data_IF_803700058448
#
_entry.id   IF_803700058448
#
_cell.length_a   1.000
_cell.length_b   1.000
_cell.length_c   1.000
_cell.angle_alpha   90.00
_cell.angle_beta   90.00
_cell.angle_gamma   90.00
#
_symmetry.space_group_name_H-M   'P 1'
#
loop_
_entity.id
_entity.type
_entity.pdbx_description
1 polymer ?
#
# COMPACT_ATOMS: atom_id res chain seq x y z
N UNK A 1 -3.44 12.43 -62.76
CA UNK A 1 -2.83 11.77 -61.37
C UNK A 1 -3.63 11.77 -60.00
N UNK A 2 -4.39 11.14 -59.27
CA UNK A 2 -4.97 11.96 -58.27
C UNK A 2 -4.47 11.31 -56.57
N UNK A 3 -3.74 11.82 -56.50
CA UNK A 3 -3.24 11.98 -54.95
C UNK A 3 -3.70 11.22 -53.96
N UNK A 4 -4.22 10.18 -53.25
CA UNK A 4 -5.30 9.83 -52.07
C UNK A 4 -4.13 10.05 -50.54
N UNK A 5 -4.78 11.11 -50.41
CA UNK A 5 -4.17 11.20 -48.90
C UNK A 5 -4.57 10.43 -47.68
N UNK A 6 -3.65 9.42 -47.63
CA UNK A 6 -4.52 8.72 -46.30
C UNK A 6 -4.27 9.16 -44.57
N UNK A 7 -5.34 9.95 -44.24
CA UNK A 7 -5.09 10.35 -43.03
C UNK A 7 -5.02 9.00 -41.95
N UNK A 8 -3.61 9.04 -41.04
CA UNK A 8 -3.93 7.78 -39.87
C UNK A 8 -4.33 8.55 -38.87
N UNK A 9 -5.83 8.03 -38.57
CA UNK A 9 -5.95 8.62 -36.86
C UNK A 9 -5.22 7.59 -36.03
N UNK A 10 -4.66 8.22 -35.21
CA UNK A 10 -4.29 7.97 -34.16
C UNK A 10 -5.26 7.73 -33.08
N UNK A 11 -5.70 7.00 -32.68
CA UNK A 11 -6.52 6.95 -31.34
C UNK A 11 -5.60 6.64 -30.27
N UNK A 12 -5.48 7.77 -29.71
CA UNK A 12 -5.41 7.72 -27.98
C UNK A 12 -5.91 6.66 -27.04
N UNK A 13 -5.91 5.72 -26.91
CA UNK A 13 -6.65 4.86 -25.73
C UNK A 13 -6.04 5.38 -24.46
N UNK A 14 -7.14 5.88 -23.81
CA UNK A 14 -6.89 6.12 -22.82
C UNK A 14 -7.18 4.49 -21.70
N UNK A 15 -5.99 4.63 -21.35
CA UNK A 15 -6.00 3.29 -20.29
C UNK A 15 -6.57 4.16 -19.07
N UNK A 16 -7.47 3.72 -18.50
CA UNK A 16 -8.14 3.93 -17.31
C UNK A 16 -7.27 2.98 -16.34
N UNK A 17 -6.38 3.37 -15.31
CA UNK A 17 -6.20 3.09 -14.57
C UNK A 17 -6.38 1.98 -13.64
N UNK A 18 -6.75 0.82 -14.51
CA UNK A 18 -7.28 -0.47 -13.64
C UNK A 18 -5.96 -0.96 -11.86
N UNK A 19 -6.52 -0.37 -10.73
CA UNK A 19 -5.05 -1.11 -9.78
C UNK A 19 -4.25 -2.15 -10.20
N UNK A 20 -3.52 -2.23 -9.28
CA UNK A 20 -2.73 -3.67 -9.51
C UNK A 20 -3.18 -4.44 -9.23
N UNK A 21 -2.55 -5.59 -9.58
CA UNK A 21 -2.59 -6.96 -9.71
C UNK A 21 -1.79 -7.81 -9.52
N UNK A 22 -1.85 -9.23 -8.85
CA UNK A 22 -1.42 -9.96 -8.16
C UNK A 22 -0.23 -10.15 -9.64
N UNK A 23 1.61 -10.03 -9.47
CA UNK A 23 1.99 -10.62 -10.56
C UNK A 23 2.73 -8.93 -11.55
N UNK A 24 1.62 -8.05 -11.07
CA UNK A 24 2.08 -6.77 -11.43
C UNK A 24 3.28 -6.08 -11.42
N UNK A 25 4.36 -5.62 -12.48
CA UNK A 25 5.24 -4.63 -11.95
C UNK A 25 4.80 -3.30 -10.70
N UNK A 26 5.06 -2.91 -10.41
CA UNK A 26 4.95 -1.77 -9.35
C UNK A 26 5.58 -0.80 -9.87
N UNK A 27 5.31 0.47 -10.21
CA UNK A 27 5.96 2.03 -10.51
C UNK A 27 6.67 2.50 -9.35
N UNK A 28 7.95 3.38 -9.17
CA UNK A 28 8.45 3.65 -8.56
C UNK A 28 7.24 4.70 -7.78
N UNK A 29 7.31 5.06 -6.31
CA UNK A 29 6.93 5.95 -6.02
C UNK A 29 7.86 7.11 -5.06
N UNK A 30 7.10 8.33 -5.00
CA UNK A 30 8.04 9.23 -3.82
C UNK A 30 6.86 10.16 -2.84
N UNK A 31 6.99 9.85 -1.54
CA UNK A 31 5.76 10.65 -0.63
C UNK A 31 6.55 10.81 0.67
N UNK A 32 6.60 12.07 1.44
CA UNK A 32 6.54 12.50 2.31
C UNK A 32 6.08 12.21 3.39
N UNK A 33 7.13 11.56 4.29
CA UNK A 33 7.33 11.02 5.77
C UNK A 33 7.19 11.72 6.62
N UNK A 34 6.27 11.57 7.72
CA UNK A 34 6.16 12.34 9.10
C UNK A 34 7.30 12.76 9.50
N UNK A 35 8.33 12.91 9.21
CA UNK A 35 9.70 13.05 10.12
C UNK A 35 10.45 14.70 8.73
N UNK A 36 9.02 14.35 7.81
CA UNK A 36 9.54 15.73 6.70
C UNK A 36 10.39 15.04 5.74
N UNK A 37 11.46 13.53 5.46
CA UNK A 37 12.05 13.44 4.68
C UNK A 37 11.28 12.81 3.74
N UNK A 38 11.61 12.37 2.48
CA UNK A 38 10.82 11.86 1.15
C UNK A 38 11.30 10.11 1.27
N UNK A 39 10.51 9.42 1.35
CA UNK A 39 10.48 8.15 1.02
C UNK A 39 10.21 7.67 -0.67
N UNK A 40 10.86 6.43 -1.03
CA UNK A 40 10.62 6.24 -2.15
C UNK A 40 10.59 4.90 -1.62
N UNK A 41 9.88 4.04 -2.88
CA UNK A 41 10.16 2.65 -3.07
C UNK A 41 11.25 1.81 -3.73
N UNK A 42 12.23 2.92 -4.33
CA UNK A 42 13.62 2.95 -4.48
C UNK A 42 14.37 2.65 -3.73
N UNK A 43 14.58 3.39 -2.25
CA UNK A 43 15.23 3.28 -0.86
C UNK A 43 15.15 1.54 -0.46
N UNK A 44 14.37 0.90 -1.17
CA UNK A 44 13.99 -0.45 -0.63
C UNK A 44 15.07 -1.47 -1.54
N UNK A 45 15.75 -1.28 -2.48
CA UNK A 45 16.32 -1.88 -3.52
C UNK A 45 17.37 -2.89 -2.99
N UNK A 46 17.61 -2.92 -1.75
CA UNK A 46 18.52 -4.20 -0.71
C UNK A 46 17.13 -5.23 0.14
N UNK A 47 15.75 -4.83 -0.10
CA UNK A 47 14.79 -5.70 0.87
C UNK A 47 14.67 -6.88 -0.17
N UNK A 48 14.09 -7.66 0.10
CA UNK A 48 13.64 -9.05 -0.44
C UNK A 48 11.87 -8.28 -0.87
N UNK A 49 11.89 -7.66 -0.04
CA UNK A 49 10.41 -7.17 -0.68
C UNK A 49 10.18 -6.29 0.38
N UNK A 50 8.54 -5.69 -0.01
CA UNK A 50 8.06 -4.58 1.02
C UNK A 50 6.65 -4.69 1.33
N UNK A 51 6.31 -4.15 2.82
CA UNK A 51 4.68 -4.22 2.91
C UNK A 51 4.51 -3.02 2.81
N UNK A 52 3.61 -2.61 1.75
CA UNK A 52 2.70 -1.21 1.54
C UNK A 52 1.51 -1.21 2.46
N UNK A 53 1.43 -0.69 2.99
CA UNK A 53 0.26 -0.80 3.60
C UNK A 53 -0.25 0.88 3.72
N UNK A 54 -2.28 0.35 2.78
CA UNK A 54 -2.68 2.23 3.19
C UNK A 54 -3.45 1.50 4.29
N UNK A 55 -3.35 3.60 4.94
CA UNK A 55 -4.27 3.20 6.61
C UNK A 55 -4.41 4.45 6.39
N UNK A 56 -4.55 4.55 7.58
CA UNK A 56 -4.98 6.46 8.32
C UNK A 56 -5.48 6.23 9.80
N UNK A 57 -5.62 7.40 10.40
CA UNK A 57 -5.90 7.45 11.82
C UNK A 57 -6.93 7.59 12.28
N UNK A 58 -8.31 7.73 11.42
CA UNK A 58 -9.32 7.78 12.00
C UNK A 58 -10.80 6.84 12.09
N UNK A 59 -9.80 5.98 11.15
CA UNK A 59 -10.61 4.51 10.66
C UNK A 59 -10.76 3.78 11.54
N UNK A 60 -11.75 3.16 12.60
CA UNK A 60 -12.14 2.19 13.58
C UNK A 60 -11.29 0.77 13.43
N UNK A 61 -11.17 0.96 11.79
CA UNK A 61 -10.75 -0.71 11.24
C UNK A 61 -9.37 -0.31 11.12
N UNK A 62 -8.39 0.64 11.08
CA UNK A 62 -7.06 0.87 10.61
C UNK A 62 -6.28 1.32 12.23
N UNK A 63 -7.35 1.85 13.20
CA UNK A 63 -7.06 1.60 14.72
C UNK A 63 -6.91 0.21 15.24
N UNK A 64 -8.08 -1.15 15.23
CA UNK A 64 -7.85 -2.59 15.34
C UNK A 64 -6.37 -3.04 14.77
N UNK A 65 -6.23 -2.51 13.92
CA UNK A 65 -5.07 -3.17 13.19
C UNK A 65 -3.68 -2.56 13.47
N UNK A 66 -3.80 -1.44 14.47
CA UNK A 66 -2.40 -0.52 14.29
C UNK A 66 -1.08 -1.06 14.89
N UNK A 67 -1.08 -1.65 16.02
CA UNK A 67 -0.79 -2.96 16.89
C UNK A 67 -0.26 -3.78 15.68
N UNK A 68 -1.06 -4.69 14.92
CA UNK A 68 -0.45 -5.62 14.03
C UNK A 68 0.37 -5.10 13.27
N UNK A 69 0.45 -3.92 12.60
CA UNK A 69 0.66 -3.61 11.70
C UNK A 69 2.71 -2.68 12.55
N UNK A 70 2.46 -2.44 13.56
CA UNK A 70 4.34 -2.25 14.40
C UNK A 70 4.52 -3.74 14.42
N UNK A 71 3.58 -4.90 14.93
CA UNK A 71 4.68 -6.22 14.95
C UNK A 71 4.60 -6.46 13.67
N UNK A 72 4.27 -6.72 12.52
CA UNK A 72 4.46 -6.74 11.32
C UNK A 72 5.58 -6.15 10.91
N UNK A 73 6.04 -4.75 11.38
CA UNK A 73 7.50 -4.49 10.63
C UNK A 73 8.47 -5.16 11.84
N UNK A 74 8.74 -5.12 12.69
CA UNK A 74 9.25 -5.60 14.20
C UNK A 74 9.19 -6.77 13.40
N UNK A 75 9.06 -7.88 13.37
CA UNK A 75 9.00 -9.19 12.96
C UNK A 75 9.69 -8.91 11.63
N UNK A 76 9.60 -8.59 10.33
CA UNK A 76 9.51 -8.87 9.68
C UNK A 76 10.93 -7.92 8.72
N UNK A 77 10.50 -6.35 9.28
CA UNK A 77 11.82 -5.92 8.93
C UNK A 77 13.73 -6.19 8.67
N UNK A 78 13.72 -7.12 10.08
CA UNK A 78 15.11 -7.72 9.94
C UNK A 78 15.99 -8.75 8.68
N UNK A 79 14.35 -9.10 8.73
CA UNK A 79 14.17 -10.19 7.04
C UNK A 79 14.40 -10.17 5.97
N UNK A 80 14.24 -8.83 5.90
CA UNK A 80 14.48 -8.05 4.71
C UNK A 80 12.69 -7.60 3.87
N UNK A 81 11.51 -7.64 4.83
CA UNK A 81 10.49 -7.49 4.50
C UNK A 81 9.88 -6.02 5.25
N UNK A 82 10.33 -4.62 5.43
CA UNK A 82 9.45 -3.75 6.02
C UNK A 82 8.60 -3.54 5.43
N UNK A 83 7.78 -2.28 6.35
CA UNK A 83 6.41 -1.82 6.06
C UNK A 83 6.87 -0.30 5.80
N UNK A 84 6.34 0.01 5.15
CA UNK A 84 5.95 1.29 4.61
C UNK A 84 4.17 1.79 4.61
N UNK A 85 3.62 2.23 5.74
CA UNK A 85 2.56 3.23 5.56
C UNK A 85 2.02 3.96 4.87
N UNK A 86 1.18 3.97 3.85
CA UNK A 86 0.42 5.36 3.41
C UNK A 86 -1.19 5.59 3.95
N UNK A 87 -0.99 7.12 3.87
CA UNK A 87 -2.15 7.80 4.48
C UNK A 87 -2.71 8.02 2.95
N UNK A 88 -3.86 7.72 2.68
CA UNK A 88 -4.14 8.40 1.19
C UNK A 88 -5.62 9.84 1.14
N UNK A 89 -5.82 9.40 2.56
CA UNK A 89 -7.39 10.32 2.99
C UNK A 89 -6.40 11.70 2.67
N UNK A 90 -7.74 12.39 2.08
CA UNK A 90 -7.96 13.58 1.75
C UNK A 90 -8.32 14.41 3.13
N UNK A 91 -7.19 15.36 3.78
CA UNK A 91 -7.63 16.46 5.13
C UNK A 91 -8.49 17.47 5.25
N UNK A 92 -8.75 17.79 3.91
CA UNK A 92 -10.41 18.49 3.79
C UNK A 92 -11.78 17.60 3.76
N UNK A 93 -11.67 16.47 3.76
CA UNK A 93 -12.59 15.25 4.12
C UNK A 93 -12.39 14.84 5.27
N UNK A 94 -11.30 14.56 6.32
CA UNK A 94 -11.32 13.97 7.22
C UNK A 94 -10.16 14.60 8.19
N UNK A 95 -10.36 15.69 9.00
CA UNK A 95 -9.06 16.79 9.37
C UNK A 95 -8.21 15.75 10.14
N UNK A 96 -8.80 14.71 10.92
CA UNK A 96 -8.02 13.66 11.93
C UNK A 96 -7.08 12.82 11.35
N UNK A 97 -7.09 13.02 9.83
CA UNK A 97 -5.71 12.41 8.84
C UNK A 97 -4.51 13.38 8.04
N UNK A 98 -5.25 14.92 8.50
CA UNK A 98 -3.86 15.71 8.04
C UNK A 98 -2.35 15.14 8.71
N UNK A 99 -1.64 15.74 7.98
CA UNK A 99 -0.04 15.62 7.94
C UNK A 99 0.34 15.87 9.29
N UNK A 100 0.06 16.84 9.82
CA UNK A 100 -0.17 17.02 11.51
C UNK A 100 -0.17 16.03 12.39
N UNK A 101 -1.59 15.68 12.16
CA UNK A 101 -1.83 14.91 13.04
C UNK A 101 -1.59 13.51 12.73
N UNK A 102 -1.00 12.74 11.75
CA UNK A 102 -0.24 11.92 11.31
C UNK A 102 1.27 11.54 12.15
N UNK A 103 1.65 12.97 12.22
CA UNK A 103 3.18 13.25 13.21
C UNK A 103 3.09 12.86 14.41
N UNK A 104 1.39 13.64 14.76
CA UNK A 104 1.48 13.24 15.83
C UNK A 104 0.50 11.82 17.04
N UNK A 105 0.03 11.07 15.87
CA UNK A 105 -0.09 9.60 15.75
C UNK A 105 1.15 9.01 16.01
N UNK A 106 2.27 8.67 15.14
CA UNK A 106 3.31 8.21 14.75
C UNK A 106 3.96 8.26 15.82
N UNK A 107 4.34 9.25 16.39
CA UNK A 107 5.28 9.81 17.79
C UNK A 107 4.22 9.00 18.85
N UNK A 108 2.86 9.33 18.76
CA UNK A 108 2.14 8.92 20.21
C UNK A 108 2.60 6.93 20.14
N UNK A 109 2.18 6.21 19.35
CA UNK A 109 2.37 5.06 18.87
C UNK A 109 3.66 4.50 18.60
N UNK A 110 4.74 5.10 18.70
CA UNK A 110 6.07 4.84 17.97
C UNK A 110 6.29 4.12 16.74
N UNK A 111 6.28 4.48 15.69
CA UNK A 111 5.72 3.54 14.87
C UNK A 111 7.89 3.84 14.27
N UNK A 112 8.06 2.53 14.19
CA UNK A 112 9.19 2.43 13.55
C UNK A 112 9.22 2.55 12.05
N UNK A 113 8.42 2.18 11.48
CA UNK A 113 8.35 2.30 9.96
C UNK A 113 7.96 3.86 9.27
N UNK A 114 8.17 3.97 8.38
CA UNK A 114 7.69 4.91 7.51
C UNK A 114 5.96 5.59 7.54
N UNK A 115 5.41 6.25 8.09
CA UNK A 115 4.28 6.70 7.68
C UNK A 115 4.13 8.09 6.60
N UNK A 116 3.66 7.63 5.47
CA UNK A 116 3.88 8.60 4.55
C UNK A 116 2.51 9.22 3.96
N UNK A 117 2.44 10.21 3.48
CA UNK A 117 1.12 11.04 3.03
C UNK A 117 0.74 10.82 1.59
N UNK A 118 0.00 10.15 0.87
CA UNK A 118 -0.23 10.33 -0.48
C UNK A 118 -1.20 11.89 -0.89
N UNK A 119 -0.82 12.72 -0.78
CA UNK A 119 -1.46 13.96 -0.74
C UNK A 119 -2.61 13.95 -2.21
N UNK A 120 -1.41 13.36 -3.27
CA UNK A 120 -2.30 13.84 -4.40
C UNK A 120 -3.18 12.60 -4.60
N UNK A 121 -3.42 11.70 -4.06
CA UNK A 121 -3.96 10.22 -4.17
C UNK A 121 -3.12 9.53 -5.44
N UNK A 122 -2.35 9.72 -5.97
CA UNK A 122 -1.97 8.87 -7.25
C UNK A 122 -1.83 8.02 -6.83
N UNK A 123 -0.83 7.51 -5.67
CA UNK A 123 -0.05 6.11 -5.50
C UNK A 123 -1.32 5.22 -4.81
N UNK A 124 -2.59 5.59 -4.00
CA UNK A 124 -3.52 4.72 -3.72
C UNK A 124 -4.27 4.41 -5.39
N UNK A 125 -4.62 5.34 -6.34
CA UNK A 125 -5.25 5.43 -7.55
C UNK A 125 -4.18 4.03 -8.05
N UNK A 126 -3.03 4.32 -8.42
CA UNK A 126 -2.01 3.46 -9.20
C UNK A 126 -2.34 2.15 -8.33
N UNK A 127 -2.43 1.73 -7.01
CA UNK A 127 -2.11 0.48 -6.13
C UNK A 127 -3.65 -0.11 -6.54
N UNK A 128 -4.70 0.31 -7.26
CA UNK A 128 -6.19 0.70 -6.37
C UNK A 128 -6.93 0.40 -5.27
N UNK A 129 -5.84 1.04 -4.41
CA UNK A 129 -6.48 0.64 -3.08
C UNK A 129 -7.69 1.70 -2.93
N UNK A 130 -8.55 0.83 -2.00
CA UNK A 130 -10.18 1.27 -1.97
C UNK A 130 -10.71 1.35 -0.60
N UNK A 131 -10.02 0.78 0.44
CA UNK A 131 -9.96 0.98 1.86
C UNK A 131 -8.24 1.28 2.99
N UNK A 132 -8.80 1.18 3.71
CA UNK A 132 -7.78 1.34 5.31
C UNK A 132 -8.70 0.40 6.41
N UNK A 133 -7.52 -0.59 6.35
CA UNK A 133 -6.37 -0.98 5.85
C UNK A 133 -6.63 -1.79 4.30
N UNK A 134 -5.75 -1.78 3.77
CA UNK A 134 -5.40 -2.29 2.41
C UNK A 134 -4.11 -2.51 2.32
N UNK A 135 -3.66 -4.01 2.34
CA UNK A 135 -2.21 -4.65 2.11
C UNK A 135 -2.23 -4.51 0.50
N UNK A 136 -0.61 -4.64 0.21
CA UNK A 136 0.31 -4.76 -0.90
C UNK A 136 1.10 -5.29 -0.15
N UNK A 137 1.39 -6.90 -0.21
CA UNK A 137 2.86 -7.30 -0.13
C UNK A 137 3.85 -7.78 -1.48
N UNK A 138 4.85 -6.69 -1.08
CA UNK A 138 6.00 -6.54 -2.83
C UNK A 138 6.96 -7.54 -2.56
N UNK A 139 7.29 -8.20 -3.58
CA UNK A 139 8.29 -9.09 -3.68
C UNK A 139 9.10 -8.49 -4.45
N UNK A 140 10.76 -8.47 -4.33
CA UNK A 140 11.87 -7.66 -5.07
C UNK A 140 11.92 -9.13 -6.36
N UNK A 141 12.06 -8.64 -7.19
CA UNK A 141 12.25 -9.44 -8.54
C UNK A 141 13.57 -8.53 -9.09
N UNK A 142 14.80 -8.67 -9.03
CA UNK A 142 16.31 -7.81 -9.85
C UNK A 142 15.91 -6.39 -9.15
N UNK A 143 15.71 -5.26 -10.30
CA UNK A 143 15.58 -4.33 -9.65
C UNK A 143 14.20 -3.96 -9.99
N UNK A 144 13.07 -4.55 -9.87
CA UNK A 144 11.75 -4.12 -9.62
C UNK A 144 10.85 -5.25 -8.64
N UNK A 145 9.99 -4.27 -8.82
CA UNK A 145 9.00 -4.97 -7.41
C UNK A 145 7.53 -5.45 -8.32
N UNK A 146 7.35 -6.76 -7.52
CA UNK A 146 5.93 -6.79 -8.04
C UNK A 146 5.20 -7.69 -6.93
N UNK A 147 4.36 -7.24 -7.61
CA UNK A 147 2.74 -7.49 -6.11
C UNK A 147 2.61 -9.25 -6.19
N UNK A 148 3.01 -9.51 -4.25
CA UNK A 148 2.63 -10.79 -4.24
C UNK A 148 1.69 -11.18 -4.00
N UNK A 149 1.14 -10.29 -2.62
CA UNK A 149 -0.32 -10.55 -2.26
C UNK A 149 -0.81 -8.98 -2.16
N UNK A 150 -2.42 -9.01 -2.18
CA UNK A 150 -3.57 -7.80 -1.74
C UNK A 150 -4.30 -8.18 -1.08
N UNK A 151 -4.54 -7.65 -0.13
CA UNK A 151 -5.77 -7.57 1.05
C UNK A 151 -5.54 -7.22 2.12
N UNK A 152 -6.60 -7.98 3.06
CA UNK A 152 -6.14 -8.28 5.00
C UNK A 152 -5.48 -8.50 5.05
N UNK A 153 -4.41 -7.97 5.91
CA UNK A 153 -3.45 -8.36 7.41
C UNK A 153 -4.10 -9.13 7.65
N UNK A 154 -4.77 -10.47 8.46
CA UNK A 154 -5.45 -11.03 8.80
C UNK A 154 -7.37 -11.26 8.78
N UNK A 155 -7.70 -12.43 9.37
CA UNK A 155 -9.00 -13.13 8.79
C UNK A 155 -10.17 -12.09 10.39
N UNK A 156 -9.20 -11.62 11.49
CA UNK A 156 -10.11 -11.58 12.82
C UNK A 156 -9.74 -9.88 13.19
N UNK A 157 -10.63 -8.77 12.74
CA UNK A 157 -10.57 -7.53 12.93
C UNK A 157 -10.52 -7.07 14.57
N UNK A 158 -11.26 -8.18 15.42
CA UNK A 158 -11.40 -7.63 16.46
C UNK A 158 -10.54 -7.94 17.38
N UNK A 159 -10.00 -9.49 17.16
CA UNK A 159 -8.84 -10.10 18.33
C UNK A 159 -8.02 -11.09 17.31
N UNK A 160 -6.63 -10.37 17.40
CA UNK A 160 -5.22 -10.93 16.98
C UNK A 160 -5.05 -12.04 17.38
N UNK A 161 -5.11 -11.94 18.53
CA UNK A 161 -5.11 -13.64 19.56
C UNK A 161 -6.21 -14.86 18.61
N UNK A 162 -7.49 -14.14 18.39
CA UNK A 162 -7.96 -15.62 17.14
C UNK A 162 -8.38 -15.05 15.86
N UNK A 163 -7.09 -14.20 15.54
CA UNK A 163 -6.77 -14.74 14.22
C UNK A 163 -6.52 -16.41 13.32
N UNK A 164 -7.25 -16.75 13.03
CA UNK A 164 -6.73 -18.13 12.48
C UNK A 164 -6.05 -17.93 11.28
N UNK A 165 -6.34 -17.17 10.38
CA UNK A 165 -5.27 -16.85 8.79
C UNK A 165 -4.70 -15.84 9.10
N UNK A 166 -3.73 -15.64 9.01
CA UNK A 166 -2.29 -14.33 9.42
C UNK A 166 -2.02 -14.27 7.81
N UNK A 167 -2.52 -13.77 6.49
CA UNK A 167 -2.64 -13.59 5.42
C UNK A 167 -1.03 -13.22 5.17
N UNK A 168 -0.56 -11.78 5.60
CA UNK A 168 0.46 -11.27 5.54
C UNK A 168 1.89 -12.38 6.12
N UNK A 169 1.55 -12.76 6.91
CA UNK A 169 3.02 -13.45 7.78
C UNK A 169 3.12 -15.01 6.62
N UNK A 170 1.83 -15.06 6.20
CA UNK A 170 1.68 -16.32 5.46
C UNK A 170 2.46 -16.27 4.06
N UNK A 171 2.53 -15.41 3.80
CA UNK A 171 2.43 -14.82 2.26
C UNK A 171 3.86 -14.83 2.05
N UNK A 172 4.55 -14.12 3.37
CA UNK A 172 5.98 -13.92 3.54
C UNK A 172 6.79 -15.31 3.64
N UNK A 173 6.51 -16.14 4.28
CA UNK A 173 6.68 -16.87 4.71
C UNK A 173 6.99 -18.40 3.61
N UNK A 174 5.91 -18.21 2.83
CA UNK A 174 6.32 -18.50 1.55
C UNK A 174 7.11 -18.08 0.62
N UNK A 175 7.37 -16.86 0.50
CA UNK A 175 8.13 -15.79 -0.61
C UNK A 175 9.40 -16.65 -0.27
N UNK A 176 10.02 -16.34 1.25
CA UNK A 176 11.12 -16.55 2.13
C UNK A 176 11.50 -18.04 1.89
N UNK A 177 10.53 -18.90 1.72
CA UNK A 177 10.71 -20.59 1.07
C UNK A 177 10.80 -20.59 -0.54
N UNK A 178 10.69 -19.29 -1.41
CA UNK A 178 10.94 -19.74 -2.99
C UNK A 178 9.70 -20.17 -3.46
N UNK A 179 8.57 -20.23 -3.08
CA UNK A 179 7.38 -20.12 -3.08
C UNK A 179 6.46 -18.89 -3.66
N UNK A 180 5.55 -19.13 -3.96
CA UNK A 180 4.48 -18.46 -4.38
C UNK A 180 3.55 -18.69 -3.63
N UNK A 181 2.76 -17.45 -2.66
CA UNK A 181 1.56 -17.54 -1.57
C UNK A 181 0.47 -17.98 -2.22
N UNK A 182 -0.33 -19.39 -1.05
CA UNK A 182 -1.10 -19.83 -1.43
C UNK A 182 -2.68 -19.29 -1.59
N UNK A 183 -2.51 -18.13 -0.79
CA UNK A 183 -3.50 -17.26 -1.21
C UNK A 183 -2.76 -15.86 -1.58
N UNK A 184 -3.17 -15.54 -2.80
CA UNK A 184 -2.75 -14.48 -3.22
C UNK A 184 -3.46 -12.93 -2.94
N UNK A 185 -4.79 -13.17 -2.52
CA UNK A 185 -5.74 -12.17 -2.90
C UNK A 185 -6.53 -12.59 -2.12
N UNK A 186 -7.56 -11.57 -1.00
CA UNK A 186 -8.44 -11.58 0.43
C UNK A 186 -9.16 -10.06 -0.03
N UNK A 187 -10.19 -9.93 0.50
CA UNK A 187 -10.86 -8.98 0.14
C UNK A 187 -10.63 -8.22 1.54
N UNK A 188 -10.08 -6.60 1.11
CA UNK A 188 -9.44 -5.82 2.72
C UNK A 188 -10.98 -5.56 2.71
N UNK A 189 -10.32 -5.04 4.53
CA UNK A 189 -11.84 -5.21 5.47
C UNK A 189 -11.36 -3.58 6.05
N UNK A 190 -12.10 -2.61 5.79
CA UNK A 190 -11.80 -1.32 6.41
C UNK A 190 -12.86 -0.31 6.34
N UNK A 191 -12.74 1.09 6.48
CA UNK A 191 -13.29 2.16 5.53
C UNK A 191 -12.80 2.46 4.33
N UNK A 192 -14.15 3.13 3.84
CA UNK A 192 -13.59 3.54 2.34
C UNK A 192 -12.26 4.96 2.10
N UNK A 193 -11.63 4.61 1.44
CA UNK A 193 -11.05 6.23 1.25
C UNK A 193 -11.57 7.45 1.34
N UNK A 194 -11.24 8.46 1.52
CA UNK A 194 -11.86 9.86 1.72
C UNK A 194 -10.72 10.79 0.49
N UNK A 195 -11.35 9.90 -0.98
CA UNK A 195 -10.93 10.91 -2.18
C UNK A 195 -11.24 12.30 -2.33
N UNK A 196 -10.41 13.05 -2.71
CA UNK A 196 -10.59 13.80 -2.73
C UNK A 196 -11.51 14.62 -3.74
N UNK A 197 -12.25 15.51 -3.65
CA UNK A 197 -13.63 15.97 -4.78
C UNK A 197 -13.21 16.59 -5.69
N UNK A 198 -13.70 15.73 -6.82
CA UNK A 198 -13.52 16.63 -8.29
C UNK A 198 -14.15 17.75 -8.38
N UNK A 199 -13.14 18.56 -9.06
CA UNK A 199 -13.92 19.86 -9.47
C UNK A 199 -14.55 20.05 -10.31
#
# INVERSE_FOLDING_TARGET
MKKTLVMLFFATAFAVAQGYKVGDRVSNFTLKNVDGKMVSLSDYQTSKGVIVIFTCNTCPYAQAYEQRIIDLDKKFKSTGYPVVAINPNDPDRQPGDSFEAMVERAKKFGYSFPYVQDESQAVATAFGASRTPHVYLLERKGNVFEVAYIGAIDDNTENAAAAKNRFVESAIQALDSGKRPDVTSTKAIGCTIKWKKTS
#
